data_IF_664885670944
#
_entry.id   IF_664885670944
#
_cell.length_a   1.000
_cell.length_b   1.000
_cell.length_c   1.000
_cell.angle_alpha   90.00
_cell.angle_beta   90.00
_cell.angle_gamma   90.00
#
_symmetry.space_group_name_H-M   'P 1'
#
loop_
_entity.id
_entity.type
_entity.pdbx_description
1 polymer ?
#
# COMPACT_ATOMS: atom_id res chain seq x y z
N UNK A 1 -7.63 3.72 5.81
CA UNK A 1 -7.50 2.38 5.54
C UNK A 1 -8.61 1.76 5.23
N UNK A 2 -9.53 1.34 3.71
CA UNK A 2 -10.76 0.72 3.85
C UNK A 2 -10.55 -0.96 3.91
N UNK A 3 -11.17 -1.68 4.67
CA UNK A 3 -11.43 -2.98 5.60
C UNK A 3 -11.92 -3.83 4.06
N UNK A 4 -11.42 -5.14 3.68
CA UNK A 4 -12.41 -5.85 3.06
C UNK A 4 -14.11 -5.99 3.86
N UNK A 5 -14.79 -6.26 3.42
CA UNK A 5 -16.58 -5.85 3.56
C UNK A 5 -16.62 -6.95 5.19
N UNK A 6 -15.74 -8.24 5.10
CA UNK A 6 -15.45 -8.81 6.40
C UNK A 6 -14.44 -8.71 7.63
N UNK A 7 -14.19 -7.33 7.62
CA UNK A 7 -13.53 -6.48 8.75
C UNK A 7 -11.78 -7.03 8.77
N UNK A 8 -11.50 -8.07 7.63
CA UNK A 8 -9.87 -7.94 7.99
C UNK A 8 -9.08 -6.88 6.75
N UNK A 9 -8.04 -6.38 7.20
CA UNK A 9 -7.36 -5.73 6.68
C UNK A 9 -6.83 -5.85 5.44
N UNK A 10 -6.55 -5.59 4.11
CA UNK A 10 -6.26 -5.82 2.71
C UNK A 10 -4.60 -5.31 2.88
N UNK A 11 -4.40 -6.34 3.76
CA UNK A 11 -2.81 -6.75 4.12
C UNK A 11 -2.16 -7.85 4.24
N UNK A 12 -0.97 -8.43 3.62
CA UNK A 12 -0.68 -9.52 4.67
C UNK A 12 1.07 -9.35 4.76
N UNK A 13 1.17 -10.35 5.72
CA UNK A 13 2.47 -10.22 6.07
C UNK A 13 3.12 -11.52 5.66
N UNK A 14 4.30 -11.56 5.00
CA UNK A 14 5.04 -12.29 4.48
C UNK A 14 6.51 -12.02 3.63
N UNK A 15 7.67 -12.60 4.00
CA UNK A 15 8.78 -12.79 3.52
C UNK A 15 9.10 -12.77 1.74
N UNK A 16 8.84 -11.90 1.17
CA UNK A 16 8.59 -12.02 -0.43
C UNK A 16 10.09 -11.96 -0.95
N UNK A 17 11.46 -11.58 -0.25
CA UNK A 17 12.43 -11.33 -1.20
C UNK A 17 13.47 -12.41 -0.43
N UNK A 18 12.58 -12.85 0.72
CA UNK A 18 13.59 -14.02 1.40
C UNK A 18 14.81 -13.63 2.14
N UNK A 19 14.94 -12.77 3.00
CA UNK A 19 15.69 -11.97 3.42
C UNK A 19 15.95 -11.63 5.00
N UNK A 20 14.46 -12.33 5.23
CA UNK A 20 14.31 -12.41 6.73
C UNK A 20 13.53 -11.93 7.35
N UNK A 21 13.49 -10.78 6.97
CA UNK A 21 12.80 -9.69 7.35
C UNK A 21 10.97 -9.72 6.77
N UNK A 22 10.45 -9.82 7.91
CA UNK A 22 8.35 -9.86 7.14
C UNK A 22 8.13 -8.77 6.39
N UNK A 23 7.63 -8.88 5.38
CA UNK A 23 7.33 -7.28 4.35
C UNK A 23 5.90 -7.75 4.31
N UNK A 24 5.48 -6.10 4.40
CA UNK A 24 3.81 -5.39 4.37
C UNK A 24 3.67 -5.91 2.91
N UNK A 25 2.48 -6.63 2.49
CA UNK A 25 1.75 -6.24 1.62
C UNK A 25 0.70 -5.51 1.63
N UNK A 26 0.26 -4.42 1.12
CA UNK A 26 -0.90 -3.78 1.01
C UNK A 26 -1.32 -3.98 -0.54
N UNK A 27 -2.61 -3.87 -0.49
CA UNK A 27 -3.44 -4.56 -1.38
C UNK A 27 -4.71 -2.94 -1.67
N UNK A 28 -4.40 -1.97 -2.41
CA UNK A 28 -5.05 -1.08 -2.64
C UNK A 28 -6.36 -0.89 -3.66
N UNK A 29 -6.98 -0.53 -3.30
CA UNK A 29 -8.03 -0.62 -4.49
C UNK A 29 -7.84 0.94 -5.07
N UNK A 30 -7.04 0.64 -6.33
CA UNK A 30 -6.81 1.55 -7.30
C UNK A 30 -7.65 2.57 -7.69
N UNK A 31 -8.95 1.86 -8.07
CA UNK A 31 -10.22 2.48 -8.70
C UNK A 31 -10.40 4.07 -7.42
N UNK A 32 -10.39 3.59 -5.84
CA UNK A 32 -10.63 4.90 -5.04
C UNK A 32 -9.45 5.99 -5.10
N UNK A 33 -7.70 5.55 -6.12
CA UNK A 33 -6.99 6.21 -5.52
C UNK A 33 -6.83 7.20 -7.27
N UNK A 34 -8.65 7.27 -7.88
CA UNK A 34 -8.23 8.11 -8.56
C UNK A 34 -6.91 8.42 -9.78
N UNK A 35 -6.20 7.20 -9.46
CA UNK A 35 -4.98 6.98 -10.69
C UNK A 35 -5.09 7.62 -12.47
N UNK A 36 -4.68 8.24 -12.68
CA UNK A 36 -4.75 8.91 -14.50
C UNK A 36 -3.16 8.12 -14.78
N UNK A 37 -3.54 7.42 -16.38
CA UNK A 37 -2.23 6.34 -16.93
C UNK A 37 -1.12 7.90 -16.84
N UNK A 38 -1.14 8.86 -16.71
CA UNK A 38 -0.13 9.53 -16.37
C UNK A 38 0.52 10.03 -15.22
N UNK A 39 -0.06 9.40 -14.70
CA UNK A 39 0.43 9.76 -13.16
C UNK A 39 1.72 8.46 -13.03
N UNK A 40 2.67 9.22 -12.31
CA UNK A 40 4.24 9.06 -11.95
C UNK A 40 4.91 8.83 -10.58
N UNK A 41 3.60 9.60 -10.09
CA UNK A 41 3.72 9.47 -8.74
C UNK A 41 2.84 9.21 -7.77
N UNK A 42 3.10 8.04 -6.40
CA UNK A 42 1.93 8.18 -6.21
C UNK A 42 2.71 8.34 -4.46
N UNK A 43 1.41 8.51 -3.36
CA UNK A 43 2.21 8.87 -2.40
C UNK A 43 1.52 8.28 -1.40
N UNK A 44 1.80 7.40 -0.76
CA UNK A 44 1.22 6.54 0.69
C UNK A 44 0.98 7.32 1.95
N UNK A 45 0.01 7.34 2.37
CA UNK A 45 -0.24 7.65 4.05
C UNK A 45 -0.49 6.03 4.89
N UNK A 46 0.14 6.23 5.80
CA UNK A 46 -0.19 5.32 6.67
C UNK A 46 0.29 5.78 8.17
N UNK A 47 -0.34 5.04 9.13
CA UNK A 47 -0.02 5.36 10.71
C UNK A 47 0.47 3.86 11.22
N UNK A 48 1.75 4.15 12.05
CA UNK A 48 2.29 2.57 12.65
C UNK A 48 0.96 2.16 13.68
N UNK A 49 1.18 1.48 14.46
CA UNK A 49 0.51 1.02 15.96
C UNK A 49 0.79 1.97 17.07
N UNK A 50 1.78 2.24 17.17
CA UNK A 50 2.70 3.47 18.03
C UNK A 50 2.04 4.92 17.73
N UNK A 51 1.19 4.71 16.42
CA UNK A 51 0.55 6.11 16.59
C UNK A 51 1.22 6.98 15.31
N UNK A 52 2.79 6.69 15.18
CA UNK A 52 3.64 6.88 14.18
C UNK A 52 2.81 7.32 12.69
N UNK A 53 2.84 8.41 11.88
CA UNK A 53 3.12 8.85 10.39
C UNK A 53 3.72 8.41 9.68
N UNK A 54 3.10 7.91 8.77
CA UNK A 54 4.15 7.26 7.87
C UNK A 54 3.62 7.76 6.63
N UNK A 55 4.51 8.80 5.71
CA UNK A 55 4.25 8.91 4.53
C UNK A 55 5.87 8.44 3.33
N UNK A 56 4.93 8.30 2.27
CA UNK A 56 6.20 7.56 1.60
C UNK A 56 6.06 8.08 0.44
N UNK A 57 6.66 8.27 -0.32
CA UNK A 57 6.50 8.91 -1.97
C UNK A 57 7.45 7.64 -2.99
N UNK A 58 6.77 7.71 -3.86
CA UNK A 58 7.54 6.77 -4.71
C UNK A 58 7.16 6.72 -6.70
N UNK A 59 7.87 6.86 -7.20
CA UNK A 59 7.66 6.53 -8.61
C UNK A 59 6.88 5.04 -8.78
N UNK A 60 5.99 5.53 -9.91
CA UNK A 60 5.04 4.32 -10.69
C UNK A 60 4.56 4.45 -11.47
N UNK A 61 5.11 3.27 -12.83
CA UNK A 61 4.68 3.24 -13.97
C UNK A 61 3.25 2.45 -13.81
N UNK A 62 2.43 3.01 -14.30
CA UNK A 62 0.62 2.05 -14.77
C UNK A 62 1.03 1.35 -15.98
N UNK A 63 0.66 0.02 -15.75
CA UNK A 63 1.04 -1.14 -17.19
C UNK A 63 -0.44 -1.50 -17.22
N UNK A 64 -1.04 -1.23 -18.74
CA UNK A 64 -2.31 -1.99 -18.61
C UNK A 64 -2.64 -3.55 -18.51
#
# INVERSE_FOLDING_TARGET
MKLKGNGQPMTSFEDINEDGFTDIIVHVITKELQLSPSDTQTTLEGKLFEETIIKVSDSMQIVP
#
